data_IF_744781284759
#
_entry.id   IF_744781284759
#
_cell.length_a   1.000
_cell.length_b   1.000
_cell.length_c   1.000
_cell.angle_alpha   90.00
_cell.angle_beta   90.00
_cell.angle_gamma   90.00
#
_symmetry.space_group_name_H-M   'P 1'
#
loop_
_entity.id
_entity.type
_entity.pdbx_description
1 polymer ?
#
# COMPACT_ATOMS: atom_id res chain seq x y z
N UNK A 1 3.59 10.40 61.67
CA UNK A 1 2.83 9.37 60.68
C UNK A 1 2.23 10.03 60.14
N UNK A 2 2.34 10.34 58.67
CA UNK A 2 1.95 10.84 57.82
C UNK A 2 0.62 12.48 57.53
N UNK A 3 1.97 13.06 57.19
CA UNK A 3 0.82 13.86 56.61
C UNK A 3 -0.05 14.25 55.26
N UNK A 4 -1.26 14.59 54.74
CA UNK A 4 -1.71 14.23 53.70
C UNK A 4 -2.29 16.18 53.43
N UNK A 5 -1.42 16.56 52.51
CA UNK A 5 -1.77 18.44 51.65
C UNK A 5 -2.30 17.65 49.96
N UNK A 6 -3.83 18.24 50.04
CA UNK A 6 -4.56 17.95 48.53
C UNK A 6 -3.73 18.89 47.29
N UNK A 7 -3.33 17.74 46.34
CA UNK A 7 -3.00 19.15 45.20
C UNK A 7 -4.05 18.13 43.96
N UNK A 8 -5.68 18.79 43.96
CA UNK A 8 -5.80 18.21 42.37
C UNK A 8 -5.06 18.90 41.62
N UNK A 9 -4.98 18.59 40.40
CA UNK A 9 -4.22 19.03 39.16
C UNK A 9 -4.99 18.85 38.07
N UNK A 10 -5.07 20.11 37.20
CA UNK A 10 -5.86 20.78 36.55
C UNK A 10 -5.57 19.90 35.11
N UNK A 11 -6.15 19.19 34.78
CA UNK A 11 -6.17 19.00 33.18
C UNK A 11 -6.28 20.06 32.24
N UNK A 12 -5.58 20.15 31.23
CA UNK A 12 -5.84 21.54 30.62
C UNK A 12 -6.63 20.96 29.25
N UNK A 13 -7.33 21.81 29.45
CA UNK A 13 -8.40 21.93 28.18
C UNK A 13 -8.05 21.43 26.96
N UNK A 14 -8.18 19.97 26.35
CA UNK A 14 -7.69 19.98 25.17
C UNK A 14 -8.05 21.21 24.05
N UNK A 15 -7.42 21.90 23.57
CA UNK A 15 -7.68 22.74 22.38
C UNK A 15 -8.05 22.24 21.12
N UNK A 16 -9.81 22.16 21.33
CA UNK A 16 -10.30 21.83 19.89
C UNK A 16 -9.38 22.53 18.71
N UNK A 17 -8.12 21.18 17.88
CA UNK A 17 -7.81 21.47 16.89
C UNK A 17 -8.94 21.09 15.96
N UNK A 18 -9.48 22.61 14.67
CA UNK A 18 -10.79 22.53 13.78
C UNK A 18 -10.06 21.02 12.87
N UNK A 19 -11.12 20.71 12.66
CA UNK A 19 -11.41 19.78 11.50
C UNK A 19 -10.16 19.26 10.64
N UNK A 20 -10.24 20.55 9.81
CA UNK A 20 -8.90 20.82 8.81
C UNK A 20 -7.65 21.08 8.99
N UNK A 21 -7.27 21.30 10.35
CA UNK A 21 -5.92 21.07 10.99
C UNK A 21 -5.55 20.08 11.15
N UNK A 22 -6.41 19.22 11.63
CA UNK A 22 -6.20 17.89 12.10
C UNK A 22 -6.15 17.04 10.78
N UNK A 23 -6.43 17.42 10.09
CA UNK A 23 -6.47 16.54 9.12
C UNK A 23 -5.37 16.83 7.92
N UNK A 24 -5.07 18.27 7.58
CA UNK A 24 -3.94 18.58 7.19
C UNK A 24 -2.27 18.00 8.25
N UNK A 25 -2.47 17.97 9.31
CA UNK A 25 -1.22 16.96 10.27
C UNK A 25 -1.40 15.42 9.41
N UNK A 26 -2.52 14.83 9.36
CA UNK A 26 -3.09 13.54 9.24
C UNK A 26 -2.30 13.27 7.67
N UNK A 27 -2.99 14.03 6.58
CA UNK A 27 -2.21 13.81 5.19
C UNK A 27 -0.54 14.04 4.95
N UNK A 28 -0.15 14.83 6.10
CA UNK A 28 1.62 15.10 5.92
C UNK A 28 2.17 13.85 6.51
N UNK A 29 1.48 13.11 7.14
CA UNK A 29 2.59 12.30 8.30
C UNK A 29 2.34 10.59 7.09
N UNK A 30 1.19 10.40 6.32
CA UNK A 30 0.36 9.51 5.11
C UNK A 30 1.93 9.70 4.12
N UNK A 31 1.93 10.79 3.70
CA UNK A 31 2.84 11.19 2.42
C UNK A 31 4.25 10.90 2.95
N UNK A 32 4.36 11.05 4.76
CA UNK A 32 6.18 10.47 4.59
C UNK A 32 5.77 8.94 5.10
N UNK A 33 5.38 8.36 5.09
CA UNK A 33 5.19 6.96 5.32
C UNK A 33 5.57 6.37 3.82
N UNK A 34 4.64 6.28 3.29
CA UNK A 34 5.22 6.13 1.73
C UNK A 34 6.42 6.65 1.39
N UNK A 35 7.03 7.51 1.42
CA UNK A 35 8.05 8.38 1.03
C UNK A 35 9.23 7.53 1.45
N UNK A 36 9.07 6.40 2.88
CA UNK A 36 9.86 6.07 3.44
C UNK A 36 9.95 5.01 2.92
N UNK A 37 8.72 4.47 2.32
CA UNK A 37 9.01 2.90 1.95
C UNK A 37 9.32 2.87 0.33
N UNK A 38 9.42 4.10 -0.42
CA UNK A 38 9.67 3.90 -1.51
C UNK A 38 11.14 4.70 -1.53
N UNK A 39 11.16 4.94 -0.42
CA UNK A 39 13.40 5.53 -0.44
C UNK A 39 13.89 4.31 0.35
N UNK A 40 13.32 2.97 0.97
CA UNK A 40 13.89 2.52 1.44
C UNK A 40 13.82 1.04 0.10
N UNK A 41 12.52 1.02 -0.90
CA UNK A 41 12.95 -0.10 -1.89
C UNK A 41 13.97 0.15 -2.46
N UNK A 42 14.31 2.05 -3.23
CA UNK A 42 14.97 2.13 -4.14
C UNK A 42 16.64 1.95 -3.18
N UNK A 43 16.84 1.50 -2.12
CA UNK A 43 18.07 1.12 -1.18
C UNK A 43 18.00 -0.17 -1.73
N UNK A 44 16.88 -1.40 -1.56
CA UNK A 44 17.34 -2.20 -1.36
C UNK A 44 17.66 -3.01 -3.23
N UNK A 45 16.79 -2.72 -4.11
CA UNK A 45 16.72 -2.59 -5.63
C UNK A 45 18.76 -2.75 -6.15
N UNK A 46 18.98 -0.73 -5.75
CA UNK A 46 20.30 -0.94 -5.92
C UNK A 46 21.21 -1.63 -5.00
N UNK A 47 20.98 -2.17 -4.47
CA UNK A 47 21.57 -3.48 -3.07
C UNK A 47 21.54 -4.66 -3.94
N UNK A 48 20.63 -5.19 -4.55
CA UNK A 48 20.14 -6.45 -5.26
C UNK A 48 21.09 -6.27 -6.56
N UNK A 49 21.29 -4.94 -7.56
CA UNK A 49 21.51 -4.85 -8.77
C UNK A 49 23.01 -5.34 -8.84
N UNK A 50 23.83 -4.69 -7.08
CA UNK A 50 25.21 -5.20 -7.29
C UNK A 50 25.31 -5.88 -6.76
N UNK A 51 25.16 -7.05 -6.52
CA UNK A 51 24.83 -8.39 -6.07
C UNK A 51 24.82 -9.32 -7.16
N UNK A 52 23.88 -9.10 -8.19
CA UNK A 52 22.90 -10.27 -9.04
C UNK A 52 23.51 -9.38 -10.69
N UNK A 53 23.59 -10.55 -11.53
CA UNK A 53 23.56 -10.10 -13.37
C UNK A 53 21.97 -10.17 -13.76
N UNK A 54 20.77 -10.80 -12.87
CA UNK A 54 20.08 -10.91 -13.09
C UNK A 54 18.99 -11.37 -12.34
N UNK A 55 17.74 -10.50 -11.84
CA UNK A 55 16.66 -10.37 -10.77
C UNK A 55 15.19 -10.95 -11.93
N UNK A 56 14.57 -11.35 -11.11
CA UNK A 56 13.58 -11.90 -11.21
C UNK A 56 12.57 -11.30 -10.34
N UNK A 57 11.30 -10.66 -10.60
CA UNK A 57 10.30 -10.05 -10.08
C UNK A 57 8.83 -10.67 -10.16
N UNK A 58 8.04 -10.94 -9.67
CA UNK A 58 6.73 -11.25 -9.46
C UNK A 58 5.54 -10.40 -9.25
N UNK A 59 4.95 -9.33 -9.63
CA UNK A 59 4.42 -8.42 -8.88
C UNK A 59 2.79 -8.40 -9.88
N UNK A 60 1.98 -7.60 -9.43
CA UNK A 60 0.80 -7.38 -9.76
C UNK A 60 1.33 -6.01 -10.53
N UNK A 61 0.70 -6.04 -11.62
CA UNK A 61 0.18 -4.40 -12.18
C UNK A 61 -0.74 -3.85 -12.01
N UNK A 62 -1.19 -3.06 -11.08
CA UNK A 62 -1.99 -2.51 -10.13
C UNK A 62 -1.45 -0.72 -10.70
N UNK A 63 -2.21 -0.38 -11.65
CA UNK A 63 -2.72 1.06 -12.15
C UNK A 63 -3.14 1.87 -11.39
N UNK A 64 -3.80 1.20 -10.42
CA UNK A 64 -4.49 2.87 -9.45
C UNK A 64 -3.83 3.13 -8.15
N UNK A 65 -2.51 2.59 -7.74
CA UNK A 65 -1.97 2.67 -6.94
C UNK A 65 -0.02 2.70 -7.03
N UNK A 66 -0.15 2.95 -8.86
CA UNK A 66 1.03 3.66 -9.00
C UNK A 66 1.69 5.03 -8.62
N UNK A 67 3.28 5.00 -8.95
CA UNK A 67 4.30 6.24 -8.13
C UNK A 67 3.58 7.74 -8.68
N UNK A 68 2.63 7.78 -10.00
CA UNK A 68 2.06 8.30 -10.48
C UNK A 68 0.38 9.12 -9.69
N UNK A 69 -0.20 7.92 -9.21
CA UNK A 69 -1.35 7.91 -8.42
C UNK A 69 -1.74 8.32 -7.06
N UNK A 70 -0.30 8.01 -6.32
CA UNK A 70 0.10 8.37 -5.26
C UNK A 70 0.12 9.87 -4.75
N UNK A 71 0.64 10.61 -5.31
CA UNK A 71 0.86 11.91 -5.16
C UNK A 71 -0.26 12.75 -5.57
N UNK A 72 -0.49 12.88 -4.11
CA UNK A 72 -1.43 13.75 -3.95
C UNK A 72 -3.36 13.79 -4.46
N UNK A 73 -3.75 12.17 -4.66
CA UNK A 73 -4.94 11.93 -4.90
C UNK A 73 -5.54 11.61 -3.60
N UNK A 74 -7.13 11.83 -3.78
CA UNK A 74 -7.74 11.60 -2.48
C UNK A 74 -7.82 10.14 -2.50
N UNK A 75 -7.60 9.39 -1.71
CA UNK A 75 -8.06 7.69 -1.50
C UNK A 75 -9.69 7.54 -1.48
N UNK A 76 -10.76 8.28 -1.61
CA UNK A 76 -11.84 8.30 -1.60
C UNK A 76 -12.64 8.79 -2.98
N UNK A 77 -11.55 8.78 -4.24
CA UNK A 77 -12.44 9.28 -5.20
C UNK A 77 -12.73 8.21 -5.98
N UNK A 78 -14.30 8.81 -6.48
CA UNK A 78 -15.20 7.71 -7.02
C UNK A 78 -14.31 6.35 -7.88
N UNK A 79 -13.37 6.77 -9.16
CA UNK A 79 -13.26 6.19 -9.89
C UNK A 79 -12.20 5.33 -8.98
N UNK A 80 -11.36 5.02 -7.89
CA UNK A 80 -10.44 4.72 -7.79
C UNK A 80 -11.47 3.73 -7.03
N UNK A 81 -12.11 4.06 -5.31
CA UNK A 81 -13.45 3.32 -4.85
C UNK A 81 -13.81 2.13 -5.71
N UNK A 82 -14.45 2.39 -6.93
CA UNK A 82 -15.25 1.64 -8.22
C UNK A 82 -14.23 0.60 -8.32
N UNK A 83 -13.20 1.03 -8.93
CA UNK A 83 -12.20 -0.19 -9.27
C UNK A 83 -11.56 -1.06 -7.99
N UNK A 84 -11.51 -0.74 -6.74
CA UNK A 84 -11.30 -1.35 -5.65
C UNK A 84 -12.35 -2.20 -5.39
N UNK A 85 -13.49 -2.02 -5.47
CA UNK A 85 -15.12 -2.91 -5.24
C UNK A 85 -14.94 -3.60 -6.37
N UNK A 86 -14.55 -3.13 -7.19
CA UNK A 86 -15.00 -4.18 -8.55
C UNK A 86 -13.99 -5.35 -8.10
N UNK A 87 -12.81 -5.25 -8.19
CA UNK A 87 -11.44 -6.10 -7.90
C UNK A 87 -11.89 -7.08 -6.53
N UNK A 88 -12.63 -6.39 -5.28
CA UNK A 88 -13.14 -7.59 -4.59
C UNK A 88 -14.17 -8.27 -4.50
N UNK A 89 -15.25 -7.69 -5.28
CA UNK A 89 -16.19 -8.36 -5.66
C UNK A 89 -16.03 -9.83 -6.77
N UNK A 90 -15.07 -9.72 -7.32
CA UNK A 90 -14.20 -11.03 -8.24
C UNK A 90 -13.67 -11.46 -7.44
N UNK A 91 -12.84 -11.31 -6.17
CA UNK A 91 -12.22 -11.68 -4.99
C UNK A 91 -13.25 -12.63 -4.12
N UNK A 92 -14.47 -11.83 -3.96
CA UNK A 92 -15.36 -12.94 -3.37
C UNK A 92 -15.68 -14.02 -4.08
N UNK A 93 -15.99 -13.62 -5.38
CA UNK A 93 -17.08 -14.88 -6.16
C UNK A 93 -15.92 -15.94 -6.42
N UNK A 94 -14.39 -15.73 -6.46
CA UNK A 94 -13.59 -17.14 -6.11
C UNK A 94 -13.44 -17.59 -5.17
N UNK A 95 -13.49 -17.31 -3.87
CA UNK A 95 -13.86 -17.68 -3.20
C UNK A 95 -14.71 -18.68 -2.37
N UNK A 96 -16.07 -18.13 -2.68
CA UNK A 96 -17.72 -18.49 -2.41
C UNK A 96 -17.99 -19.95 -2.74
N UNK A 97 -17.27 -20.72 -3.41
CA UNK A 97 -17.37 -21.82 -3.86
C UNK A 97 -16.54 -22.47 -2.69
N UNK A 98 -15.66 -22.16 -1.55
CA UNK A 98 -14.40 -23.32 -1.15
C UNK A 98 -15.09 -23.20 -0.01
N UNK A 99 -15.72 -22.74 0.79
CA UNK A 99 -17.07 -22.96 1.81
C UNK A 99 -16.30 -22.14 3.24
N UNK A 100 -16.07 -23.13 4.14
CA UNK A 100 -15.23 -22.71 5.22
C UNK A 100 -13.91 -22.40 4.96
N UNK A 101 -13.21 -22.79 4.20
CA UNK A 101 -12.12 -22.46 3.39
C UNK A 101 -11.86 -20.93 3.06
N UNK A 102 -12.82 -20.51 2.32
CA UNK A 102 -13.06 -19.42 1.50
C UNK A 102 -13.42 -18.63 2.36
N UNK A 103 -14.30 -18.62 3.58
CA UNK A 103 -14.59 -17.44 4.44
C UNK A 103 -13.45 -16.99 5.29
N UNK A 104 -12.58 -18.15 5.74
CA UNK A 104 -11.22 -17.77 6.24
C UNK A 104 -10.75 -17.13 5.44
N UNK A 105 -10.03 -17.14 4.07
CA UNK A 105 -9.70 -16.20 3.21
C UNK A 105 -10.20 -14.99 3.07
N UNK A 106 -11.33 -14.91 2.81
CA UNK A 106 -12.22 -13.51 3.00
C UNK A 106 -11.69 -12.67 4.49
N UNK A 107 -12.41 -13.72 5.69
CA UNK A 107 -12.01 -12.50 6.32
C UNK A 107 -11.13 -12.44 6.95
N UNK A 108 -9.80 -13.24 6.88
CA UNK A 108 -8.64 -13.30 7.45
C UNK A 108 -7.73 -12.35 6.26
N UNK A 109 -8.09 -12.76 4.98
CA UNK A 109 -7.10 -11.32 3.81
C UNK A 109 -8.01 -10.48 3.58
N UNK A 110 -9.05 -10.87 2.70
CA UNK A 110 -9.79 -10.02 1.87
C UNK A 110 -10.11 -8.88 2.65
N UNK A 111 -10.96 -8.99 3.63
CA UNK A 111 -11.25 -7.86 4.43
C UNK A 111 -10.65 -6.40 4.94
N UNK A 112 -9.33 -7.31 5.31
CA UNK A 112 -7.99 -6.32 6.04
C UNK A 112 -7.78 -5.55 4.87
N UNK A 113 -7.23 -6.16 3.82
CA UNK A 113 -6.67 -6.09 2.60
C UNK A 113 -7.56 -4.78 1.94
N UNK A 114 -8.91 -4.57 1.74
CA UNK A 114 -10.08 -3.75 1.49
C UNK A 114 -10.01 -2.96 2.39
N UNK A 115 -9.76 -2.46 3.65
CA UNK A 115 -9.73 -1.48 4.92
C UNK A 115 -8.44 -1.13 5.02
N UNK A 116 -7.33 -1.56 4.38
CA UNK A 116 -6.10 -0.98 3.80
C UNK A 116 -5.52 0.13 2.70
N UNK A 117 -6.58 0.05 1.72
CA UNK A 117 -6.89 0.36 0.93
C UNK A 117 -7.91 2.15 0.76
N UNK A 118 -8.15 2.31 2.11
CA UNK A 118 -8.81 3.56 2.19
C UNK A 118 -8.39 3.63 3.57
N UNK A 119 -7.66 3.62 4.49
CA UNK A 119 -6.87 3.95 5.85
C UNK A 119 -5.73 3.76 5.61
N UNK A 120 -5.37 5.05 5.40
CA UNK A 120 -3.64 5.50 5.53
C UNK A 120 -2.63 5.06 6.43
N UNK A 121 -4.00 4.90 7.73
CA UNK A 121 -2.66 4.50 9.15
C UNK A 121 -2.25 2.92 8.93
N UNK A 122 -2.89 2.62 8.32
CA UNK A 122 -3.28 0.84 7.93
C UNK A 122 -2.74 0.36 6.32
N UNK A 123 -2.00 1.34 5.48
CA UNK A 123 -1.83 0.83 4.19
C UNK A 123 -0.12 -0.04 4.28
N UNK A 124 -0.40 -1.08 4.04
CA UNK A 124 0.69 -2.26 4.23
C UNK A 124 0.97 -2.78 3.08
N UNK A 125 0.32 -2.20 1.75
CA UNK A 125 0.37 -2.99 0.56
C UNK A 125 0.87 -1.83 -0.28
N UNK A 126 2.03 -1.80 -0.75
CA UNK A 126 2.49 -0.70 -1.12
C UNK A 126 2.94 -1.14 -2.54
N UNK A 127 1.53 -1.79 -3.61
CA UNK A 127 1.86 -1.68 -4.68
C UNK A 127 2.03 -0.80 -5.86
N UNK A 128 2.22 -1.15 -6.87
CA UNK A 128 2.58 0.27 -8.26
C UNK A 128 2.32 -1.11 -9.26
N UNK A 129 1.84 0.03 -10.37
CA UNK A 129 2.38 -0.42 -12.11
C UNK A 129 3.32 -1.08 -12.26
N UNK A 130 3.51 -1.86 -13.58
CA UNK A 130 4.24 -2.49 -13.88
C UNK A 130 5.67 -1.57 -14.65
N UNK A 131 4.79 -0.64 -14.97
CA UNK A 131 6.14 0.92 -15.86
C UNK A 131 6.30 1.20 -14.65
N UNK A 132 6.04 1.72 -13.56
CA UNK A 132 6.64 2.12 -12.45
C UNK A 132 7.64 0.81 -11.94
N UNK A 133 7.45 -0.49 -12.03
CA UNK A 133 8.33 -1.18 -11.58
C UNK A 133 9.30 -1.23 -12.42
N UNK A 134 9.16 -1.33 -13.73
CA UNK A 134 9.97 -0.93 -14.46
C UNK A 134 11.31 0.00 -14.60
N UNK A 135 11.03 1.24 -14.73
CA UNK A 135 11.38 2.48 -14.01
C UNK A 135 12.01 2.10 -12.92
N UNK A 136 12.06 1.97 -11.86
CA UNK A 136 12.50 1.71 -10.70
C UNK A 136 14.11 0.60 -10.64
N UNK A 137 13.71 -0.55 -11.42
CA UNK A 137 14.66 -1.09 -11.72
C UNK A 137 15.94 -0.70 -12.35
N UNK A 138 15.55 0.17 -13.45
CA UNK A 138 16.42 0.66 -14.47
C UNK A 138 16.94 1.90 -13.56
N UNK A 139 16.13 2.44 -12.86
CA UNK A 139 16.94 3.44 -11.95
C UNK A 139 17.49 3.10 -10.45
N UNK A 140 17.70 1.23 -10.41
CA UNK A 140 18.57 0.62 -9.12
C UNK A 140 19.77 0.49 -10.66
N UNK A 141 19.82 0.28 -11.65
CA UNK A 141 21.08 0.36 -12.41
C UNK A 141 20.89 -1.03 -13.26
N UNK A 142 19.95 -1.78 -13.51
CA UNK A 142 19.59 -2.93 -14.69
C UNK A 142 19.89 -1.82 -15.73
N UNK A 143 19.96 -3.33 -16.83
CA UNK A 143 20.17 -2.49 -18.22
C UNK A 143 19.54 -2.63 -19.07
N UNK A 144 18.40 -3.75 -18.73
CA UNK A 144 17.35 -4.37 -19.72
C UNK A 144 16.59 -5.06 -18.16
N UNK A 145 15.44 -4.76 -19.13
CA UNK A 145 14.13 -4.71 -18.17
C UNK A 145 12.86 -5.75 -19.65
N UNK A 146 13.09 -6.96 -19.21
CA UNK A 146 11.62 -7.98 -19.88
C UNK A 146 10.52 -8.02 -19.07
N UNK A 147 9.48 -8.32 -19.37
CA UNK A 147 8.36 -8.98 -18.63
C UNK A 147 7.59 -10.31 -19.33
N UNK A 148 6.98 -10.88 -18.84
CA UNK A 148 5.78 -12.07 -19.38
C UNK A 148 4.93 -11.95 -18.08
N UNK A 149 3.67 -12.21 -18.86
CA UNK A 149 2.19 -12.23 -18.35
C UNK A 149 2.63 -13.63 -17.84
N UNK A 150 2.22 -13.58 -16.46
CA UNK A 150 2.35 -15.06 -16.05
C UNK A 150 -0.02 -15.44 -15.65
N UNK A 151 -0.25 -14.41 -15.06
CA UNK A 151 -1.81 -14.86 -14.60
C UNK A 151 -2.86 -13.68 -14.48
N UNK A 152 -4.22 -13.94 -14.94
CA UNK A 152 -5.11 -12.72 -14.77
C UNK A 152 -5.56 -13.19 -13.12
N UNK A 153 -4.91 -12.97 -12.15
CA UNK A 153 -5.87 -12.95 -10.91
C UNK A 153 -6.63 -12.28 -10.55
N UNK A 154 -7.43 -12.16 -9.76
CA UNK A 154 -9.12 -11.48 -9.62
C UNK A 154 -8.74 -9.85 -9.24
N UNK A 155 -7.49 -9.73 -8.76
CA UNK A 155 -7.07 -8.65 -8.17
C UNK A 155 -6.64 -8.07 -9.11
N UNK A 156 -5.95 -7.73 -9.90
CA UNK A 156 -4.83 -7.71 -11.29
C UNK A 156 -3.97 -8.39 -11.82
N UNK A 157 -3.51 -8.20 -13.18
CA UNK A 157 -2.76 -9.32 -13.91
C UNK A 157 -1.73 -9.04 -13.26
N UNK A 158 -0.90 -10.57 -12.72
CA UNK A 158 0.54 -10.68 -12.65
C UNK A 158 1.35 -10.97 -13.61
N UNK A 159 2.78 -10.44 -13.52
CA UNK A 159 3.82 -10.27 -14.31
C UNK A 159 4.78 -11.09 -13.60
N UNK A 160 5.07 -11.37 -14.48
CA UNK A 160 6.93 -12.05 -14.12
C UNK A 160 8.03 -10.91 -14.47
N UNK A 161 8.73 -10.13 -14.34
CA UNK A 161 9.39 -9.11 -14.49
C UNK A 161 10.95 -9.16 -14.51
N UNK A 162 12.10 -9.44 -15.71
CA UNK A 162 13.50 -9.87 -15.51
C UNK A 162 14.31 -8.74 -15.85
N UNK A 163 15.14 -8.21 -14.62
CA UNK A 163 16.15 -7.21 -14.99
C UNK A 163 17.68 -7.75 -15.27
N UNK A 164 18.10 -7.26 -16.27
CA UNK A 164 19.40 -7.78 -16.31
C UNK A 164 20.71 -6.49 -16.73
#
# INVERSE_FOLDING_TARGET
MLQGAGHILAVPRATTLSSSKVRGMRDAADLRCAASVCAQRRLVLKWIQSHCKRFLLVEFDVHFFGRAAMKGQDLRSPGRVQAVVEAFERGLAEYEDLGDDGERVIQGFLCPVLEGYFDSNVATNFEQGLVDWKEELLEAGFSSISHEHVYDYWWAPAFCICAQ
#
